data_IF_237725751717
#
_entry.id   IF_237725751717
#
_cell.length_a   1.000
_cell.length_b   1.000
_cell.length_c   1.000
_cell.angle_alpha   90.00
_cell.angle_beta   90.00
_cell.angle_gamma   90.00
#
_symmetry.space_group_name_H-M   'P 1'
#
loop_
_entity.id
_entity.type
_entity.pdbx_description
1 polymer ?
#
# COMPACT_ATOMS: atom_id res chain seq x y z
N UNK A 1 15.84 13.64 15.93
CA UNK A 1 15.23 14.21 14.72
C UNK A 1 15.20 14.19 13.55
N UNK A 2 16.72 14.75 12.97
CA UNK A 2 17.28 14.17 11.41
C UNK A 2 16.03 12.50 11.38
N UNK A 3 16.78 11.43 11.55
CA UNK A 3 16.52 10.69 11.14
C UNK A 3 14.55 10.39 10.68
N UNK A 4 13.89 10.74 11.85
CA UNK A 4 12.15 10.94 12.04
C UNK A 4 12.07 11.39 10.93
N UNK A 5 12.45 12.92 9.89
CA UNK A 5 12.28 13.48 9.42
C UNK A 5 12.30 12.90 8.13
N UNK A 6 13.60 12.40 7.61
CA UNK A 6 13.79 11.42 6.77
C UNK A 6 12.86 10.46 6.51
N UNK A 7 12.45 9.39 7.38
CA UNK A 7 11.39 8.18 7.08
C UNK A 7 9.88 9.06 6.86
N UNK A 8 9.37 10.47 7.68
CA UNK A 8 8.27 10.97 7.04
C UNK A 8 8.11 11.34 5.65
N UNK A 9 9.39 11.97 5.38
CA UNK A 9 9.62 12.30 3.65
C UNK A 9 9.16 11.24 3.11
N UNK A 10 10.08 10.13 2.95
CA UNK A 10 10.32 8.98 2.12
C UNK A 10 8.96 8.00 2.82
N UNK A 11 8.39 8.07 3.54
CA UNK A 11 6.87 7.43 3.71
C UNK A 11 5.75 8.30 2.71
N UNK A 12 5.68 9.98 3.06
CA UNK A 12 4.97 10.44 1.70
C UNK A 12 5.52 10.15 0.58
N UNK A 13 6.89 10.05 0.35
CA UNK A 13 6.61 10.27 -1.43
C UNK A 13 6.40 9.01 -1.93
N UNK A 14 6.89 7.62 -1.19
CA UNK A 14 6.06 6.23 -1.46
C UNK A 14 4.72 6.40 -1.39
N UNK A 15 3.97 6.95 -0.35
CA UNK A 15 2.24 7.13 -0.63
C UNK A 15 1.50 8.01 -1.50
N UNK A 16 2.62 8.91 -1.71
CA UNK A 16 2.32 9.95 -3.09
C UNK A 16 2.52 8.83 -4.31
N UNK A 17 3.37 8.19 -4.56
CA UNK A 17 3.57 7.41 -5.89
C UNK A 17 2.60 6.72 -5.71
N UNK A 18 2.17 5.93 -5.00
CA UNK A 18 1.08 4.85 -4.90
C UNK A 18 -0.63 4.97 -5.42
N UNK A 19 -0.25 6.44 -4.42
CA UNK A 19 -2.14 6.79 -4.77
C UNK A 19 -2.12 7.57 -6.45
N UNK A 20 -0.94 8.34 -7.08
CA UNK A 20 -1.14 8.80 -7.89
C UNK A 20 -1.12 7.82 -9.03
N UNK A 21 -0.43 6.33 -8.68
CA UNK A 21 -0.88 5.60 -10.06
C UNK A 21 -2.31 4.61 -9.58
N UNK A 22 -3.19 4.68 -8.29
CA UNK A 22 -4.31 3.81 -8.26
C UNK A 22 -5.21 5.56 -8.74
N UNK A 23 -4.77 6.40 -8.52
CA UNK A 23 -5.85 7.60 -9.03
C UNK A 23 -6.26 7.62 -10.61
N UNK A 24 -4.69 7.19 -11.38
CA UNK A 24 -4.56 6.86 -12.76
C UNK A 24 -5.72 5.94 -13.18
N UNK A 25 -4.95 4.44 -13.15
CA UNK A 25 -5.96 3.46 -13.13
C UNK A 25 -7.53 3.44 -12.71
N UNK A 26 -8.00 4.11 -11.53
CA UNK A 26 -8.86 4.26 -10.74
C UNK A 26 -10.04 5.04 -12.04
N UNK A 27 -9.18 6.00 -12.14
CA UNK A 27 -10.32 7.38 -12.79
C UNK A 27 -10.19 7.19 -14.15
N UNK A 28 -9.26 7.04 -14.85
CA UNK A 28 -8.94 5.85 -16.03
C UNK A 28 -10.20 4.82 -16.74
N UNK A 29 -10.02 4.15 -16.07
CA UNK A 29 -11.07 2.87 -16.05
C UNK A 29 -12.26 2.86 -15.51
N UNK A 30 -12.96 4.14 -14.65
CA UNK A 30 -14.02 4.18 -14.15
C UNK A 30 -14.57 5.43 -15.88
N UNK A 31 -13.79 5.90 -16.42
CA UNK A 31 -14.21 7.19 -16.92
C UNK A 31 -13.96 6.49 -18.34
N UNK A 32 -13.50 5.44 -18.71
CA UNK A 32 -13.04 4.77 -20.44
C UNK A 32 -12.96 3.26 -20.04
N UNK A 33 -13.93 2.72 -19.42
CA UNK A 33 -13.86 1.48 -19.52
C UNK A 33 -13.62 0.27 -20.54
N UNK A 34 -13.95 0.27 -21.40
CA UNK A 34 -13.75 -0.25 -22.88
C UNK A 34 -12.46 -0.29 -23.16
N UNK A 35 -11.27 0.82 -22.57
CA UNK A 35 -9.59 0.35 -22.48
C UNK A 35 -9.45 -0.51 -21.97
N UNK A 36 -9.61 -0.81 -20.48
CA UNK A 36 -9.37 -1.31 -19.68
C UNK A 36 -10.28 -2.49 -19.07
N UNK A 37 -11.22 -3.24 -19.99
CA UNK A 37 -11.87 -4.50 -19.87
C UNK A 37 -11.28 -5.67 -19.95
N UNK A 38 -10.07 -5.09 -21.38
CA UNK A 38 -9.26 -6.40 -21.65
C UNK A 38 -8.06 -6.82 -20.55
N UNK A 39 -8.04 -5.97 -19.30
CA UNK A 39 -7.01 -6.54 -18.10
C UNK A 39 -8.12 -7.13 -17.20
N UNK A 40 -8.91 -7.27 -17.24
CA UNK A 40 -10.00 -8.26 -16.73
C UNK A 40 -9.65 -9.70 -16.59
N UNK A 41 -9.14 -10.39 -16.14
CA UNK A 41 -8.83 -12.00 -16.30
C UNK A 41 -10.16 -12.30 -16.42
N UNK A 42 -10.96 -13.19 -17.13
CA UNK A 42 -11.45 -13.98 -18.20
C UNK A 42 -12.43 -14.88 -16.99
N UNK A 43 -11.77 -15.50 -16.03
CA UNK A 43 -12.66 -16.11 -14.93
C UNK A 43 -13.51 -15.36 -14.34
N UNK A 44 -13.43 -14.32 -13.75
CA UNK A 44 -14.04 -13.20 -13.11
C UNK A 44 -15.55 -12.90 -14.12
N UNK A 45 -15.21 -12.73 -15.18
CA UNK A 45 -16.75 -13.00 -16.58
C UNK A 45 -17.64 -13.93 -16.78
N UNK A 46 -17.16 -14.95 -15.65
CA UNK A 46 -18.16 -16.30 -15.38
C UNK A 46 -18.71 -15.70 -14.66
N UNK A 47 -18.24 -15.03 -13.32
CA UNK A 47 -18.83 -14.74 -11.99
C UNK A 47 -20.16 -13.83 -12.09
N UNK A 48 -18.98 -12.65 -12.77
CA UNK A 48 -20.13 -11.47 -12.61
C UNK A 48 -19.65 -10.27 -13.61
N UNK A 49 -20.09 -9.66 -14.68
CA UNK A 49 -19.53 -8.68 -15.85
C UNK A 49 -19.01 -8.32 -15.65
N UNK A 50 -17.44 -8.03 -16.56
CA UNK A 50 -16.47 -7.30 -16.28
C UNK A 50 -16.43 -5.79 -16.49
N UNK A 51 -18.04 -5.45 -17.00
CA UNK A 51 -17.89 -3.92 -16.89
C UNK A 51 -18.25 -3.79 -15.19
N UNK A 52 -19.40 -4.09 -14.53
CA UNK A 52 -19.84 -3.96 -13.13
C UNK A 52 -18.25 -4.10 -12.52
N UNK A 53 -17.73 -5.51 -12.42
CA UNK A 53 -16.18 -5.36 -11.75
C UNK A 53 -15.83 -4.48 -11.92
N UNK A 54 -15.28 -3.57 -13.30
CA UNK A 54 -14.06 -2.73 -13.13
C UNK A 54 -14.89 -1.70 -12.49
N UNK A 55 -16.10 -1.37 -12.55
CA UNK A 55 -16.50 0.01 -12.04
C UNK A 55 -16.39 -0.31 -10.83
N UNK A 56 -16.99 -0.92 -9.98
CA UNK A 56 -16.06 -1.34 -8.57
C UNK A 56 -14.61 -1.40 -7.74
N UNK A 57 -14.44 -2.24 -9.13
CA UNK A 57 -13.06 -2.23 -9.13
C UNK A 57 -12.18 -0.69 -9.21
N UNK A 58 -12.38 0.20 -10.03
CA UNK A 58 -12.23 1.58 -10.07
C UNK A 58 -12.62 2.50 -8.95
N UNK A 59 -13.68 2.06 -8.27
CA UNK A 59 -13.78 3.11 -7.21
C UNK A 59 -13.12 2.57 -5.60
N UNK A 60 -12.74 1.28 -5.72
CA UNK A 60 -11.84 0.56 -5.04
C UNK A 60 -10.55 1.34 -4.91
N UNK A 61 -10.15 1.78 -6.26
CA UNK A 61 -8.86 2.35 -6.30
C UNK A 61 -8.44 3.53 -5.97
N UNK A 62 -9.37 4.26 -5.82
CA UNK A 62 -9.58 6.14 -5.84
C UNK A 62 -9.83 5.85 -4.26
N UNK A 63 -10.55 5.17 -3.92
CA UNK A 63 -10.63 4.94 -2.27
C UNK A 63 -9.28 4.35 -1.73
N UNK A 64 -8.55 3.72 -2.11
CA UNK A 64 -7.45 3.22 -1.73
C UNK A 64 -5.85 4.33 -2.00
N UNK A 65 -6.61 5.11 -2.93
CA UNK A 65 -5.80 6.60 -3.26
C UNK A 65 -5.90 7.51 -2.39
N UNK A 66 -6.84 7.67 -1.98
CA UNK A 66 -7.07 8.35 -0.93
C UNK A 66 -6.82 8.13 0.79
N UNK A 67 -6.67 6.94 0.85
CA UNK A 67 -6.40 6.52 2.12
C UNK A 67 -5.03 6.63 2.30
N UNK A 68 -3.83 6.57 1.43
CA UNK A 68 -2.93 6.79 0.93
C UNK A 68 -2.39 7.89 1.46
N UNK A 69 -3.02 7.98 0.34
CA UNK A 69 -2.78 10.29 1.07
C UNK A 69 -3.01 10.78 2.07
N UNK A 70 -3.80 10.27 2.84
CA UNK A 70 -4.26 10.97 4.43
C UNK A 70 -3.60 9.73 5.47
N UNK A 71 -2.96 9.11 5.32
CA UNK A 71 -1.99 8.60 6.05
C UNK A 71 -3.01 8.03 6.73
N UNK A 72 -3.81 7.32 6.39
CA UNK A 72 -4.70 6.68 7.41
C UNK A 72 -4.52 4.64 6.86
N UNK A 73 -4.34 4.56 8.12
CA UNK A 73 -3.86 3.20 8.65
C UNK A 73 -2.79 2.64 7.54
N UNK A 74 -1.47 3.30 7.31
CA UNK A 74 -0.41 2.73 5.62
C UNK A 74 0.01 1.73 5.95
N UNK A 75 0.17 0.74 6.97
CA UNK A 75 0.59 -0.49 7.23
C UNK A 75 -0.49 -1.04 6.49
N UNK A 76 -1.87 -1.21 6.61
CA UNK A 76 -2.93 -1.90 6.08
C UNK A 76 -2.90 -1.75 4.78
N UNK A 77 -3.10 0.12 4.31
CA UNK A 77 -3.12 0.23 3.02
C UNK A 77 -1.87 0.07 2.03
N UNK A 78 -1.25 -0.13 2.60
CA UNK A 78 -0.19 -0.38 1.74
C UNK A 78 0.44 -2.20 1.37
N UNK A 79 -0.21 -3.09 2.36
CA UNK A 79 -0.66 -4.66 2.46
C UNK A 79 -1.96 -4.84 1.42
N UNK A 80 -2.86 -4.35 1.25
CA UNK A 80 -3.64 -4.29 0.39
C UNK A 80 -3.44 -3.83 -0.76
N UNK A 81 -2.48 -2.59 -1.15
CA UNK A 81 -2.19 -2.29 -2.26
C UNK A 81 -1.20 -3.18 -3.04
N UNK A 82 0.13 -4.08 -2.05
CA UNK A 82 0.88 -4.75 -2.27
C UNK A 82 0.03 -6.01 -3.02
N UNK A 83 -1.17 -6.43 -2.55
CA UNK A 83 -1.72 -7.28 -2.92
C UNK A 83 -2.50 -7.14 -4.31
N UNK A 84 -3.67 -6.49 -4.41
CA UNK A 84 -3.65 -5.70 -5.42
C UNK A 84 -2.87 -5.84 -6.38
N UNK A 85 -1.23 -5.04 -7.03
CA UNK A 85 -0.85 -5.06 -7.51
C UNK A 85 -0.07 -5.92 -7.91
N UNK A 86 -0.04 -6.83 -7.25
CA UNK A 86 0.20 -8.55 -7.16
C UNK A 86 -0.54 -9.19 -7.99
N UNK A 87 -2.09 -9.60 -7.76
CA UNK A 87 -3.02 -9.50 -8.54
C UNK A 87 -3.11 -9.27 -9.82
N UNK A 88 -2.72 -7.91 -10.09
CA UNK A 88 -2.64 -7.12 -11.52
C UNK A 88 -1.89 -8.31 -12.19
N UNK A 89 -0.79 -8.22 -11.55
CA UNK A 89 0.33 -8.37 -12.05
C UNK A 89 -0.03 -9.80 -12.77
N UNK A 90 -0.15 -10.74 -11.78
CA UNK A 90 -0.20 -12.39 -11.97
C UNK A 90 -1.15 -12.55 -13.07
N UNK A 91 -2.72 -11.93 -13.03
CA UNK A 91 -3.41 -11.74 -14.08
C UNK A 91 -3.67 -11.67 -15.04
N UNK A 92 -2.40 -9.81 -15.72
CA UNK A 92 -1.90 -10.05 -16.32
C UNK A 92 -1.04 -10.24 -17.30
N UNK A 93 0.11 -11.36 -16.96
CA UNK A 93 1.94 -11.78 -17.12
C UNK A 93 2.03 -11.75 -18.45
N UNK A 94 1.01 -11.93 -19.24
CA UNK A 94 1.17 -12.31 -21.03
C UNK A 94 1.60 -10.63 -21.75
N UNK A 95 1.33 -9.75 -20.57
CA UNK A 95 1.22 -8.22 -21.21
C UNK A 95 2.45 -7.45 -20.69
N UNK A 96 3.66 -7.72 -20.65
CA UNK A 96 4.33 -7.14 -19.81
C UNK A 96 4.73 -6.10 -20.19
N UNK A 97 5.09 -5.56 -21.33
CA UNK A 97 4.88 -4.63 -22.09
C UNK A 97 4.41 -2.96 -21.78
N UNK A 98 3.15 -3.72 -21.00
CA UNK A 98 2.12 -2.61 -19.95
C UNK A 98 2.30 -2.54 -18.85
N UNK A 99 2.76 -3.94 -18.56
CA UNK A 99 3.00 -4.29 -16.72
C UNK A 99 4.36 -3.95 -15.84
N UNK A 100 5.31 -3.87 -16.84
CA UNK A 100 6.62 -3.23 -16.06
C UNK A 100 6.62 -2.24 -15.05
N UNK A 101 5.75 -1.25 -15.19
CA UNK A 101 5.61 -0.27 -14.27
C UNK A 101 5.28 -0.68 -13.00
N UNK A 102 3.98 -1.79 -13.06
CA UNK A 102 3.19 -2.14 -12.08
C UNK A 102 4.19 -2.79 -11.13
N UNK A 103 5.62 -3.21 -11.56
CA UNK A 103 6.26 -4.44 -10.72
C UNK A 103 6.73 -2.92 -9.91
N UNK A 104 7.46 -1.87 -10.18
CA UNK A 104 7.69 -0.78 -9.51
C UNK A 104 7.42 -0.47 -8.48
N UNK A 105 5.82 -0.51 -8.80
CA UNK A 105 5.03 0.35 -8.05
C UNK A 105 4.63 -1.07 -6.66
N UNK A 106 4.83 -2.20 -7.15
CA UNK A 106 4.50 -3.36 -5.95
C UNK A 106 5.81 -3.05 -5.15
N UNK A 107 6.58 -3.07 -5.82
CA UNK A 107 7.72 -2.80 -4.69
C UNK A 107 7.96 -1.33 -3.96
N UNK A 108 7.44 0.06 -4.62
CA UNK A 108 7.01 1.17 -3.50
C UNK A 108 6.22 0.81 -2.34
N UNK A 109 5.35 0.06 -2.67
CA UNK A 109 3.94 -0.91 -1.54
C UNK A 109 5.13 -1.26 -0.76
N UNK A 110 5.64 -2.52 -0.98
CA UNK A 110 6.42 -3.54 -0.14
C UNK A 110 7.93 -2.93 0.74
N UNK A 111 7.97 -1.27 -0.06
CA UNK A 111 8.81 -0.63 0.78
C UNK A 111 8.30 0.18 1.91
N UNK A 112 6.70 0.70 1.54
CA UNK A 112 5.97 1.79 2.35
C UNK A 112 5.71 0.06 3.58
N UNK A 113 5.18 -1.48 3.29
CA UNK A 113 5.29 -1.64 4.30
C UNK A 113 6.15 -1.76 5.02
N UNK A 114 7.48 -1.64 4.40
CA UNK A 114 8.37 -2.27 5.35
C UNK A 114 9.51 -1.17 6.40
N UNK A 115 8.81 0.07 6.13
CA UNK A 115 8.92 1.04 6.66
C UNK A 115 7.44 1.70 7.34
N UNK A 116 6.61 0.93 7.74
CA UNK A 116 5.35 0.89 8.31
C UNK A 116 5.43 0.23 9.42
N UNK A 117 6.32 -0.85 8.92
CA UNK A 117 6.27 -2.03 9.78
C UNK A 117 6.77 -1.59 11.27
N UNK A 118 5.44 -1.44 12.34
CA UNK A 118 6.31 -0.66 13.55
C UNK A 118 6.76 -2.02 14.63
N UNK A 119 7.80 -2.17 14.63
CA UNK A 119 9.03 -3.04 15.81
C UNK A 119 8.20 -2.73 16.62
N UNK A 120 7.23 -4.38 16.96
CA UNK A 120 6.46 -4.04 18.49
C UNK A 120 7.63 -4.80 19.22
N UNK A 121 8.54 -3.53 19.84
CA UNK A 121 9.24 -3.73 20.85
C UNK A 121 9.93 -2.33 21.30
N UNK A 122 9.46 -1.89 22.36
CA UNK A 122 10.00 -1.68 23.32
C UNK A 122 9.09 -0.74 24.41
N UNK A 123 7.78 -1.59 25.13
CA UNK A 123 7.28 -0.94 26.15
C UNK A 123 8.23 -2.28 27.38
N UNK A 124 8.69 -3.07 27.23
CA UNK A 124 9.46 -3.77 28.15
C UNK A 124 11.11 -3.28 28.39
N UNK A 125 11.67 -2.37 27.43
CA UNK A 125 12.46 -1.98 27.86
C UNK A 125 12.78 -0.83 28.96
N UNK A 126 11.76 -0.27 28.84
CA UNK A 126 11.33 1.61 29.66
C UNK A 126 10.94 0.70 31.48
N UNK A 127 10.08 -0.16 31.24
CA UNK A 127 10.17 -1.00 32.44
C UNK A 127 11.44 -1.51 33.21
N UNK A 128 12.17 -2.33 32.56
CA UNK A 128 13.36 -2.61 33.09
C UNK A 128 14.37 -1.82 33.30
N UNK A 129 14.48 -0.52 32.78
CA UNK A 129 15.31 0.90 33.07
C UNK A 129 14.42 1.30 34.41
N UNK A 130 13.34 1.04 34.25
CA UNK A 130 12.71 1.66 35.94
C UNK A 130 12.56 0.88 36.88
N UNK A 131 12.54 -0.30 36.87
CA UNK A 131 13.11 -1.09 38.08
C UNK A 131 15.11 -1.45 38.27
N UNK A 132 15.28 -0.98 37.14
CA UNK A 132 16.84 -0.83 37.87
C UNK A 132 17.59 0.47 38.06
N UNK A 133 16.45 1.13 37.98
CA UNK A 133 17.40 2.45 38.37
C UNK A 133 16.69 2.97 39.30
N UNK A 134 15.25 2.30 40.17
CA UNK A 134 14.69 2.45 41.32
C UNK A 134 15.80 1.70 42.01
N UNK A 135 15.77 0.37 42.66
CA UNK A 135 16.42 -0.17 43.10
C UNK A 135 18.18 0.42 43.29
N UNK A 136 18.77 1.30 42.67
CA UNK A 136 20.19 1.57 43.01
C UNK A 136 19.84 3.24 44.13
N UNK A 137 18.66 3.88 44.08
CA UNK A 137 18.36 5.24 44.61
C UNK A 137 18.06 4.68 46.25
N UNK A 138 17.07 3.09 46.71
CA UNK A 138 17.24 2.93 47.61
C UNK A 138 18.22 2.55 48.80
N UNK A 139 19.58 2.51 48.31
CA UNK A 139 20.52 1.97 48.80
C UNK A 139 21.79 2.92 49.23
N UNK A 140 21.62 4.75 49.29
CA UNK A 140 22.24 5.56 49.68
C UNK A 140 21.57 6.25 50.41
#
# INVERSE_FOLDING_TARGET
>A
MKEQNKNILISFLLRSGLAIAFFYAGISSFLNPTNWIGFVPNFLGVIISKEIFLMVFSIFEILLGIGLLFDYKTFTLSILSSITLFLILFGNIMNLEILFRDIAILFMALALIALSYKKKGNKNRKFLTNLTGNQIKEEK
#
